data_IF_876491894477
#
_entry.id   IF_876491894477
#
_cell.length_a   1.000
_cell.length_b   1.000
_cell.length_c   1.000
_cell.angle_alpha   90.00
_cell.angle_beta   90.00
_cell.angle_gamma   90.00
#
_symmetry.space_group_name_H-M   'P 1'
#
loop_
_entity.id
_entity.type
_entity.pdbx_description
1 polymer ?
#
# COMPACT_ATOMS: atom_id res chain seq x y z
N UNK A 1 13.06 3.44 -3.85
CA UNK A 1 12.11 3.06 -3.15
C UNK A 1 11.54 1.94 -4.21
N UNK A 2 12.27 0.61 -4.12
CA UNK A 2 11.34 -0.45 -5.06
C UNK A 2 10.64 -1.49 -4.02
N UNK A 3 9.48 -0.76 -4.23
CA UNK A 3 8.13 -1.80 -3.94
C UNK A 3 7.80 -2.81 -4.89
N UNK A 4 7.97 -2.64 -5.97
CA UNK A 4 7.83 -3.48 -7.12
C UNK A 4 8.57 -4.06 -7.90
N UNK A 5 9.96 -4.52 -7.41
CA UNK A 5 10.95 -5.27 -8.44
C UNK A 5 10.54 -6.50 -8.93
N UNK A 6 9.15 -6.67 -8.29
CA UNK A 6 8.23 -7.72 -8.59
C UNK A 6 6.82 -7.63 -9.43
N UNK A 7 6.70 -6.40 -9.26
CA UNK A 7 5.41 -5.82 -10.08
C UNK A 7 5.12 -6.20 -11.32
N UNK A 8 5.56 -6.69 -11.86
CA UNK A 8 5.12 -6.69 -13.68
C UNK A 8 4.00 -8.11 -13.49
N UNK A 9 4.48 -8.81 -12.17
CA UNK A 9 3.08 -9.69 -12.41
C UNK A 9 2.52 -9.28 -11.19
N UNK A 10 1.29 -9.44 -11.88
CA UNK A 10 0.25 -9.04 -10.46
C UNK A 10 0.48 -9.94 -9.31
N UNK A 11 0.23 -9.95 -7.98
CA UNK A 11 0.64 -10.48 -6.74
C UNK A 11 -0.44 -11.83 -7.28
N UNK A 12 0.38 -12.70 -7.63
CA UNK A 12 0.23 -14.19 -7.41
C UNK A 12 -0.59 -14.76 -6.52
N UNK A 13 -1.81 -14.80 -6.71
CA UNK A 13 -2.92 -15.12 -5.67
C UNK A 13 -4.20 -15.02 -6.42
N UNK A 14 -4.40 -14.18 -6.98
CA UNK A 14 -5.54 -13.81 -7.91
C UNK A 14 -5.63 -14.74 -9.03
N UNK A 15 -6.43 -16.12 -8.78
CA UNK A 15 -6.74 -17.30 -9.58
C UNK A 15 -6.96 -16.93 -11.13
N UNK A 16 -6.13 -17.23 -11.80
CA UNK A 16 -5.62 -17.13 -13.47
C UNK A 16 -7.29 -17.32 -14.16
N UNK A 17 -8.41 -17.31 -13.59
CA UNK A 17 -9.44 -17.09 -14.19
C UNK A 17 -10.11 -16.21 -13.64
N UNK A 18 -9.62 -15.15 -12.80
CA UNK A 18 -10.17 -13.75 -13.05
C UNK A 18 -9.47 -12.37 -14.30
N UNK A 19 -10.97 -12.47 -14.59
CA UNK A 19 -10.93 -11.42 -16.00
C UNK A 19 -9.78 -10.55 -15.74
N UNK A 20 -9.60 -9.77 -15.96
CA UNK A 20 -8.91 -8.31 -15.98
C UNK A 20 -10.19 -7.35 -15.63
N UNK A 21 -10.59 -6.51 -14.77
CA UNK A 21 -11.54 -5.30 -14.92
C UNK A 21 -11.71 -4.20 -16.04
N UNK A 22 -12.69 -4.42 -16.58
CA UNK A 22 -12.79 -3.76 -18.02
C UNK A 22 -13.14 -2.11 -17.06
N UNK A 23 -12.46 -1.53 -18.69
CA UNK A 23 -12.04 -0.28 -18.37
C UNK A 23 -13.54 0.71 -17.31
N UNK A 24 -14.69 0.26 -18.13
CA UNK A 24 -15.69 0.69 -16.90
C UNK A 24 -15.84 0.31 -15.79
N UNK A 25 -15.30 -0.54 -15.20
CA UNK A 25 -15.37 -1.48 -14.13
C UNK A 25 -14.02 -0.54 -13.07
N UNK A 26 -13.12 -0.03 -13.90
CA UNK A 26 -12.14 0.54 -13.22
C UNK A 26 -12.50 2.00 -13.23
N UNK A 27 -13.03 2.63 -13.85
CA UNK A 27 -13.83 4.01 -14.24
C UNK A 27 -14.53 3.60 -12.34
N UNK A 28 -15.44 3.01 -12.66
CA UNK A 28 -16.91 3.33 -11.45
C UNK A 28 -15.83 2.92 -9.77
N UNK A 29 -14.93 1.86 -10.29
CA UNK A 29 -13.75 1.65 -8.86
C UNK A 29 -13.45 3.05 -8.12
N UNK A 30 -12.76 3.45 -9.46
CA UNK A 30 -12.16 5.09 -8.94
C UNK A 30 -13.07 5.90 -8.56
N UNK A 31 -14.51 6.32 -9.47
CA UNK A 31 -15.37 7.11 -8.31
C UNK A 31 -16.20 7.06 -7.24
N UNK A 32 -16.03 5.66 -6.88
CA UNK A 32 -16.07 5.13 -5.54
C UNK A 32 -15.07 5.24 -4.78
N UNK A 33 -13.85 4.97 -5.04
CA UNK A 33 -13.30 5.72 -4.23
C UNK A 33 -12.56 7.01 -3.68
N UNK A 34 -12.56 7.82 -4.66
CA UNK A 34 -12.86 9.24 -4.87
C UNK A 34 -13.56 10.07 -3.77
N UNK A 35 -15.11 9.45 -3.80
CA UNK A 35 -16.01 9.98 -3.33
C UNK A 35 -16.30 8.87 -1.82
N UNK A 36 -15.73 7.89 -1.33
CA UNK A 36 -15.51 7.86 0.02
C UNK A 36 -14.72 8.11 1.09
N UNK A 37 -15.41 8.83 2.05
CA UNK A 37 -14.49 9.33 3.05
C UNK A 37 -13.78 9.12 4.02
N UNK A 38 -13.05 7.38 3.80
CA UNK A 38 -12.64 6.53 4.79
C UNK A 38 -11.52 6.03 3.37
N UNK A 39 -11.44 6.47 2.48
CA UNK A 39 -10.42 6.62 1.16
C UNK A 39 -9.49 7.45 0.95
N UNK A 40 -8.20 7.58 1.31
CA UNK A 40 -6.91 8.62 0.69
C UNK A 40 -6.15 7.56 -0.50
N UNK A 41 -6.39 8.67 -1.81
CA UNK A 41 -5.42 7.92 -3.15
C UNK A 41 -4.95 9.39 -3.55
N UNK A 42 -3.65 9.03 -3.97
CA UNK A 42 -2.92 9.89 -4.44
C UNK A 42 -2.32 9.44 -6.00
N UNK A 43 -2.14 9.83 -6.82
CA UNK A 43 -1.41 9.39 -8.00
C UNK A 43 -0.59 10.60 -8.74
N UNK A 44 0.65 9.95 -8.96
CA UNK A 44 1.83 10.54 -9.60
C UNK A 44 1.75 10.63 -11.28
N UNK A 45 1.91 12.00 -11.55
CA UNK A 45 1.60 12.22 -12.89
C UNK A 45 3.22 12.93 -13.71
N UNK A 46 3.36 11.84 -14.42
CA UNK A 46 4.55 12.36 -15.32
C UNK A 46 4.05 12.46 -17.03
N UNK A 47 4.32 13.90 -17.59
CA UNK A 47 4.08 14.10 -19.19
C UNK A 47 3.31 13.57 -19.39
N UNK A 48 1.55 13.54 -18.88
CA UNK A 48 0.19 12.94 -18.89
C UNK A 48 0.23 11.30 -18.54
N UNK A 49 0.99 10.66 -18.10
CA UNK A 49 1.13 9.60 -17.68
C UNK A 49 0.72 9.57 -16.47
N UNK A 50 0.30 8.04 -15.95
CA UNK A 50 -0.10 7.99 -14.74
C UNK A 50 1.09 6.94 -14.10
N UNK A 51 2.11 7.28 -13.52
CA UNK A 51 3.63 6.89 -13.20
C UNK A 51 3.33 5.94 -11.88
N UNK A 52 2.74 6.46 -10.45
CA UNK A 52 2.83 6.05 -9.63
C UNK A 52 0.64 6.14 -9.01
N UNK A 53 0.96 5.19 -7.86
CA UNK A 53 -0.30 5.34 -7.24
C UNK A 53 0.00 5.10 -5.69
N UNK A 54 -0.97 5.66 -4.82
CA UNK A 54 -1.20 5.24 -3.63
C UNK A 54 -2.50 5.22 -3.02
N UNK A 55 -3.09 4.09 -2.96
CA UNK A 55 -4.48 4.39 -2.26
C UNK A 55 -4.54 3.50 -0.33
N UNK A 56 -5.31 4.06 0.13
CA UNK A 56 -5.27 3.66 1.36
C UNK A 56 -7.02 3.73 1.70
N UNK A 57 -7.51 2.50 2.41
CA UNK A 57 -8.79 2.38 2.99
C UNK A 57 -8.63 2.22 4.27
N UNK A 58 -9.68 2.41 5.07
CA UNK A 58 -10.19 1.70 6.34
C UNK A 58 -11.26 0.53 5.69
N UNK A 59 -10.90 -0.42 6.60
CA UNK A 59 -12.06 -1.55 6.65
C UNK A 59 -13.25 -1.20 7.16
N UNK A 60 -14.19 -1.28 6.39
CA UNK A 60 -15.55 -1.22 7.05
C UNK A 60 -16.54 -1.92 7.75
N UNK A 61 -15.74 -3.80 7.52
CA UNK A 61 -16.11 -4.65 8.05
C UNK A 61 -14.89 -5.31 8.20
N UNK A 62 -14.72 -6.50 9.57
CA UNK A 62 -15.12 -6.01 10.78
C UNK A 62 -15.11 -4.80 11.31
N UNK A 63 -16.37 -3.78 12.17
CA UNK A 63 -16.00 -2.49 12.43
C UNK A 63 -15.29 -2.66 13.83
N UNK A 64 -15.22 -3.63 14.30
CA UNK A 64 -13.91 -3.84 15.54
C UNK A 64 -12.37 -3.20 14.54
N UNK A 65 -11.70 -3.43 13.46
CA UNK A 65 -10.85 -2.65 12.88
C UNK A 65 -10.87 -1.43 12.02
N UNK A 66 -12.45 -0.80 12.34
CA UNK A 66 -12.35 0.39 11.82
C UNK A 66 -11.43 1.52 12.25
N UNK A 67 -10.20 0.79 12.85
CA UNK A 67 -9.72 2.20 13.04
C UNK A 67 -8.57 2.11 12.64
N UNK A 68 -8.17 1.01 11.83
CA UNK A 68 -7.24 0.63 10.91
C UNK A 68 -7.27 0.80 9.49
N UNK A 69 -6.52 1.73 9.03
CA UNK A 69 -5.81 2.20 7.52
C UNK A 69 -4.81 1.21 6.81
N UNK A 70 -5.23 0.63 6.13
CA UNK A 70 -4.40 -0.07 5.20
C UNK A 70 -4.11 0.85 3.57
N UNK A 71 -3.44 0.17 3.08
CA UNK A 71 -2.37 0.91 1.81
C UNK A 71 -1.49 0.03 1.08
N UNK A 72 -2.05 0.20 -0.03
CA UNK A 72 -0.72 -0.15 -1.27
C UNK A 72 -0.54 1.39 -1.82
N UNK A 73 0.78 0.83 -2.61
CA UNK A 73 1.23 1.98 -3.18
C UNK A 73 2.47 1.38 -4.27
N UNK A 74 2.79 1.68 -5.32
CA UNK A 74 3.10 1.45 -6.45
C UNK A 74 3.60 2.97 -7.34
N UNK A 75 4.74 2.43 -8.06
CA UNK A 75 5.74 3.17 -8.61
C UNK A 75 6.19 2.58 -10.22
N UNK A 76 6.15 3.25 -11.19
CA UNK A 76 6.79 2.54 -12.47
C UNK A 76 8.42 2.62 -12.10
N UNK A 77 9.01 1.71 -12.28
CA UNK A 77 10.66 2.05 -12.87
C UNK A 77 11.07 2.73 -12.73
N UNK A 78 10.72 3.97 -13.69
CA UNK A 78 12.05 4.65 -13.81
C UNK A 78 11.66 6.34 -13.03
N UNK A 79 10.75 5.92 -12.19
CA UNK A 79 10.52 7.03 -11.09
C UNK A 79 10.62 6.56 -9.55
N UNK A 80 11.31 5.53 -9.44
CA UNK A 80 11.78 4.85 -8.55
C UNK A 80 12.99 5.61 -8.04
N UNK A 81 13.20 5.65 -6.28
CA UNK A 81 14.57 6.29 -6.00
C UNK A 81 14.62 8.05 -5.77
N UNK A 82 13.82 8.51 -5.95
CA UNK A 82 13.46 9.71 -6.36
C UNK A 82 12.73 10.80 -5.38
N UNK A 83 12.43 9.70 -4.04
CA UNK A 83 11.98 10.22 -2.89
C UNK A 83 10.53 10.47 -3.27
N UNK A 84 10.06 9.83 -3.85
CA UNK A 84 7.75 10.24 -4.50
C UNK A 84 7.36 9.37 -3.66
N UNK A 85 7.98 7.97 -3.26
CA UNK A 85 7.40 7.28 -2.44
C UNK A 85 7.32 7.67 -0.74
N UNK A 86 8.33 8.14 -0.40
CA UNK A 86 8.20 8.63 0.69
C UNK A 86 7.67 9.85 0.63
N UNK A 87 7.37 10.88 -0.12
CA UNK A 87 6.47 12.02 -0.04
C UNK A 87 4.81 11.09 -0.56
N UNK A 88 4.65 10.65 -0.87
CA UNK A 88 3.41 9.74 -1.18
C UNK A 88 2.86 9.57 0.34
N UNK A 89 3.91 8.77 1.31
CA UNK A 89 3.41 7.74 2.31
C UNK A 89 3.64 9.16 3.42
N UNK A 90 4.54 9.84 3.54
CA UNK A 90 4.05 11.34 4.06
C UNK A 90 2.57 12.29 4.02
N UNK A 91 2.50 12.05 3.12
CA UNK A 91 1.21 12.93 2.94
C UNK A 91 -0.14 12.04 3.44
N UNK A 92 0.07 10.00 3.01
CA UNK A 92 -1.19 9.50 3.67
C UNK A 92 -0.61 9.63 5.10
N UNK A 93 0.33 9.75 5.40
CA UNK A 93 0.52 9.47 7.28
C UNK A 93 -0.35 10.97 7.91
N UNK A 94 -0.21 12.13 7.32
CA UNK A 94 -0.89 13.40 7.40
C UNK A 94 -1.96 13.52 7.54
N UNK A 95 -2.63 12.80 6.02
CA UNK A 95 -4.27 12.98 6.39
C UNK A 95 -4.53 11.86 7.14
N UNK A 96 -3.87 10.66 7.76
CA UNK A 96 -4.52 9.80 8.60
C UNK A 96 -4.13 10.42 10.18
N UNK A 97 -3.41 11.23 10.44
CA UNK A 97 -3.20 11.76 11.73
C UNK A 97 -4.84 12.94 11.75
N UNK A 98 -4.88 13.37 10.73
CA UNK A 98 -6.06 14.56 10.96
C UNK A 98 -7.51 13.56 11.04
N UNK A 99 -7.66 11.95 10.87
CA UNK A 99 -8.54 11.33 10.68
C UNK A 99 -8.83 10.99 12.45
N UNK A 100 -9.90 11.65 13.08
CA UNK A 100 -9.62 11.03 14.57
C UNK A 100 -9.82 9.40 14.69
N UNK A 101 -10.76 9.16 13.68
CA UNK A 101 -11.08 7.69 14.18
C UNK A 101 -9.71 6.59 13.29
N UNK A 102 -9.03 7.18 12.88
CA UNK A 102 -7.47 6.01 12.37
C UNK A 102 -6.56 6.09 13.66
N UNK A 103 -6.32 5.17 14.29
CA UNK A 103 -5.34 4.76 14.91
C UNK A 103 -4.18 3.87 14.94
N UNK A 104 -4.13 3.22 13.81
CA UNK A 104 -3.29 2.68 13.38
C UNK A 104 -3.22 2.41 11.50
N UNK A 105 -1.83 2.82 11.28
CA UNK A 105 -1.78 2.39 9.76
C UNK A 105 -1.14 1.28 9.45
N UNK A 106 -1.50 0.17 8.61
CA UNK A 106 -0.71 -1.22 8.55
C UNK A 106 -0.88 -1.93 7.29
N UNK A 107 0.14 -2.32 6.80
CA UNK A 107 0.71 -3.10 5.23
C UNK A 107 1.42 -4.60 5.72
N UNK A 108 1.33 -5.07 4.73
CA UNK A 108 1.82 -6.29 4.77
C UNK A 108 3.71 -5.79 3.44
N UNK A 109 4.18 -6.30 3.72
CA UNK A 109 5.76 -6.10 3.19
C UNK A 109 6.32 -7.63 2.71
N UNK A 110 6.88 -8.27 1.33
CA UNK A 110 7.75 -9.03 1.08
C UNK A 110 9.03 -8.84 2.21
N UNK A 111 9.55 -9.88 2.50
CA UNK A 111 10.71 -10.51 3.35
C UNK A 111 11.90 -9.44 2.54
N UNK A 112 11.95 -9.98 1.00
CA UNK A 112 13.27 -9.60 0.63
C UNK A 112 12.98 -8.17 0.21
N UNK A 113 12.02 -7.16 -0.05
CA UNK A 113 11.70 -5.83 -0.62
C UNK A 113 12.59 -5.30 0.56
N UNK A 114 13.74 -5.12 0.97
CA UNK A 114 14.47 -4.36 1.88
C UNK A 114 14.85 -2.65 1.56
N UNK A 115 14.21 -2.77 0.21
CA UNK A 115 14.37 -1.12 0.29
C UNK A 115 12.98 -0.43 0.93
N UNK A 116 11.75 -1.01 0.59
CA UNK A 116 10.47 -0.52 0.94
C UNK A 116 10.21 -0.81 2.94
N UNK A 117 11.04 -1.85 3.00
CA UNK A 117 11.14 -2.32 4.61
C UNK A 117 11.99 -1.08 5.49
N UNK A 118 12.98 -0.90 4.75
CA UNK A 118 14.09 0.30 5.16
C UNK A 118 13.24 1.91 5.44
N UNK A 119 12.47 1.81 3.93
CA UNK A 119 11.57 3.03 4.04
C UNK A 119 10.55 3.12 5.31
N UNK A 120 10.09 2.16 5.36
CA UNK A 120 8.66 2.39 6.41
C UNK A 120 9.53 2.33 7.67
N UNK A 121 10.40 1.55 7.95
CA UNK A 121 11.19 2.06 9.61
C UNK A 121 11.51 3.43 9.88
N UNK A 122 12.06 3.84 8.78
CA UNK A 122 12.31 5.40 8.69
C UNK A 122 11.00 6.46 8.50
N UNK A 123 9.89 6.11 8.45
CA UNK A 123 8.96 6.47 8.68
C UNK A 123 8.21 5.85 10.40
N UNK A 124 9.22 5.62 10.63
CA UNK A 124 8.08 4.76 11.77
C UNK A 124 7.49 3.53 12.25
N UNK A 125 6.95 2.90 11.31
CA UNK A 125 6.60 1.52 10.97
C UNK A 125 7.32 0.86 11.96
N UNK A 126 6.64 -0.10 12.80
CA UNK A 126 7.36 -1.59 13.11
C UNK A 126 6.96 -2.48 13.01
N UNK A 127 7.62 -3.77 13.02
CA UNK A 127 7.14 -4.78 12.29
C UNK A 127 6.26 -5.48 13.91
N UNK A 128 5.36 -6.40 13.08
CA UNK A 128 3.86 -6.53 14.26
C UNK A 128 4.19 -8.12 14.18
N UNK A 129 4.64 -8.86 12.88
CA UNK A 129 4.53 -10.37 12.91
C UNK A 129 4.96 -10.40 11.84
N UNK A 130 5.57 -12.01 11.25
CA UNK A 130 5.91 -12.53 10.02
C UNK A 130 5.16 -14.09 10.13
N UNK A 131 4.53 -13.90 8.52
CA UNK A 131 4.01 -14.98 8.17
C UNK A 131 4.96 -15.68 6.98
N UNK A 132 5.47 -16.82 7.72
CA UNK A 132 6.83 -17.51 6.84
C UNK A 132 5.99 -18.36 5.12
N UNK A 133 6.73 -18.29 4.75
CA UNK A 133 6.66 -19.12 3.30
C UNK A 133 5.23 -18.40 2.63
N UNK A 134 5.00 -17.50 2.84
CA UNK A 134 3.49 -16.64 2.71
C UNK A 134 3.46 -16.73 1.29
N UNK A 135 4.96 -16.39 0.14
CA UNK A 135 4.78 -16.54 -1.17
C UNK A 135 5.81 -17.15 -1.78
N UNK A 136 5.54 -18.07 -2.77
CA UNK A 136 6.02 -18.91 -4.02
C UNK A 136 6.87 -17.84 -5.12
N UNK A 137 8.22 -17.56 -4.92
CA UNK A 137 8.89 -16.49 -5.72
C UNK A 137 9.02 -17.49 -7.25
N UNK A 138 9.29 -16.68 -8.52
CA UNK A 138 9.45 -17.31 -9.77
C UNK A 138 10.68 -17.94 -9.83
N UNK A 139 11.68 -17.97 -9.17
CA UNK A 139 12.96 -18.56 -8.86
C UNK A 139 12.58 -20.09 -8.23
N UNK A 140 11.58 -20.37 -7.64
CA UNK A 140 11.65 -21.26 -6.86
C UNK A 140 11.53 -21.49 -5.52
N UNK A 141 11.82 -20.17 -4.93
CA UNK A 141 11.93 -19.84 -3.42
C UNK A 141 11.06 -19.39 -2.86
N UNK A 142 10.93 -19.38 -1.87
CA UNK A 142 9.68 -18.34 -0.60
C UNK A 142 9.76 -17.34 0.00
N UNK A 143 9.06 -16.32 -0.05
CA UNK A 143 9.44 -15.22 0.60
C UNK A 143 8.20 -15.27 2.02
N UNK A 144 8.43 -14.43 2.72
CA UNK A 144 7.90 -14.12 4.31
C UNK A 144 6.91 -13.03 4.11
N UNK A 145 5.56 -12.96 4.55
CA UNK A 145 5.38 -11.57 4.29
C UNK A 145 5.47 -10.81 5.76
N UNK A 146 6.12 -10.06 6.16
CA UNK A 146 6.14 -8.90 7.18
C UNK A 146 4.85 -8.17 7.13
N UNK A 147 4.27 -7.85 8.62
CA UNK A 147 3.23 -7.26 8.79
C UNK A 147 3.92 -5.71 9.54
N UNK A 148 3.68 -4.78 8.96
CA UNK A 148 4.38 -3.72 9.52
C UNK A 148 3.11 -3.16 9.90
N UNK A 149 2.93 -1.91 11.44
CA UNK A 149 2.42 -0.98 11.52
C UNK A 149 2.94 0.60 12.08
N UNK A 150 2.58 1.69 11.83
CA UNK A 150 2.42 3.11 12.38
C UNK A 150 1.16 3.24 13.69
N UNK A 151 1.56 3.37 14.76
CA UNK A 151 0.50 3.95 15.58
C UNK A 151 0.63 5.26 15.77
N UNK A 152 -0.53 5.80 15.54
CA UNK A 152 -0.63 7.49 15.28
C UNK A 152 -1.37 7.57 16.99
N UNK A 153 0.05 8.12 17.73
CA UNK A 153 -0.53 9.16 18.56
C UNK A 153 -0.60 9.88 18.70
N UNK A 154 -2.07 10.57 19.40
CA UNK A 154 -2.42 11.86 19.52
C UNK A 154 -1.82 12.83 20.11
N UNK A 155 -1.09 13.79 19.94
CA UNK A 155 -0.19 14.55 21.04
C UNK A 155 -1.23 14.95 21.66
N UNK A 156 -1.15 15.14 23.32
CA UNK A 156 -2.28 15.16 24.00
C UNK A 156 -2.22 16.73 23.55
#
# INVERSE_FOLDING_TARGET
FDASAQDDEPLQGLDSETSLPTLAEKERWLQEVMEHPDCFTLVVEQAGNIVGLLESRVRELPRSNAHVLRFYVSLSAPVRRRGIGSELLARMIEWAHAQERIKKISLGVLSTNTPAISLYQRLGFVEEGRKKMEYHLPDGSFADEISMALFLRRKL
#
